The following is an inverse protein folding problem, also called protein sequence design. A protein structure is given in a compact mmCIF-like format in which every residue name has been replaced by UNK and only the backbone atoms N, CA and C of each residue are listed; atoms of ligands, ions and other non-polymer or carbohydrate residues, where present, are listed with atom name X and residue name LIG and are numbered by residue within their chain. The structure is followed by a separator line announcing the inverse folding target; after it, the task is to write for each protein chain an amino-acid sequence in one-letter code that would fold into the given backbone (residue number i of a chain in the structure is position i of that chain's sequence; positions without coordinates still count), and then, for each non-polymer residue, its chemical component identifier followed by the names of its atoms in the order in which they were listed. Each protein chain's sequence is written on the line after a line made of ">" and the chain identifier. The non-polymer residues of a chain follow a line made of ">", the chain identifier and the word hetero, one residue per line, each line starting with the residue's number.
data_IF_599188482393
#
_entry.id   IF_599188482393
#
_cell.length_a   1.000
_cell.length_b   1.000
_cell.length_c   1.000
_cell.angle_alpha   90.00
_cell.angle_beta   90.00
_cell.angle_gamma   90.00
#
_symmetry.space_group_name_H-M   'P 1'
#
loop_
_entity.id
_entity.type
_entity.pdbx_description
1 polymer ?
#
# COMPACT_ATOMS: atom_id res chain seq x y z
N UNK A 1 -11.16 1.09 -15.03
CA UNK A 1 -9.91 1.12 -14.44
C UNK A 1 -10.18 0.16 -13.26
N UNK A 2 -11.13 0.07 -12.35
CA UNK A 2 -11.09 -0.73 -11.10
C UNK A 2 -13.17 -1.72 -11.65
N UNK A 3 -12.88 -2.69 -12.54
CA UNK A 3 -13.72 -3.14 -13.11
C UNK A 3 -15.16 -3.68 -11.85
N UNK A 4 -14.49 -4.09 -10.73
CA UNK A 4 -15.41 -5.02 -9.90
C UNK A 4 -15.13 -4.56 -8.22
N UNK A 5 -13.97 -3.63 -8.20
CA UNK A 5 -13.95 -2.87 -6.30
C UNK A 5 -15.27 -2.71 -6.38
N UNK A 6 -15.91 -3.13 -4.88
CA UNK A 6 -16.96 -2.54 -4.55
C UNK A 6 -16.93 -0.50 -4.36
N UNK A 7 -18.14 -0.34 -4.16
CA UNK A 7 -18.39 0.99 -4.03
C UNK A 7 -17.24 1.89 -2.62
N UNK A 8 -16.61 2.83 -3.31
CA UNK A 8 -15.71 3.23 -2.21
C UNK A 8 -16.48 3.95 -1.24
N UNK A 9 -17.72 4.59 -1.27
CA UNK A 9 -18.91 5.05 -0.65
C UNK A 9 -19.18 4.49 0.54
N UNK A 10 -20.02 3.87 -0.28
CA UNK A 10 -20.96 2.77 0.44
C UNK A 10 -20.49 1.76 1.59
N UNK A 11 -19.22 1.20 1.13
CA UNK A 11 -18.68 -0.08 1.24
C UNK A 11 -17.09 0.50 1.95
N UNK A 12 -16.00 0.35 1.14
CA UNK A 12 -14.95 0.92 1.10
C UNK A 12 -14.53 1.97 2.52
N UNK A 13 -15.15 2.71 2.49
CA UNK A 13 -14.81 4.09 3.43
C UNK A 13 -15.76 3.64 4.55
N UNK A 14 -16.60 3.34 4.42
CA UNK A 14 -17.28 2.85 6.15
C UNK A 14 -16.46 1.58 7.02
N UNK A 15 -15.53 0.72 5.76
CA UNK A 15 -14.82 -0.49 6.07
C UNK A 15 -13.79 0.16 7.09
N UNK A 16 -13.18 0.75 6.26
CA UNK A 16 -11.85 2.18 6.43
C UNK A 16 -12.22 2.57 8.01
N UNK A 17 -13.08 3.33 8.49
CA UNK A 17 -13.52 3.97 9.23
C UNK A 17 -13.75 3.06 10.56
N UNK A 18 -14.68 2.11 9.69
CA UNK A 18 -15.12 1.09 11.25
C UNK A 18 -13.36 0.21 11.75
N UNK A 19 -12.80 -0.09 11.19
CA UNK A 19 -11.47 -0.62 10.60
C UNK A 19 -10.45 0.33 12.11
N UNK A 20 -10.50 1.21 11.48
CA UNK A 20 -9.73 2.49 12.06
C UNK A 20 -10.59 2.76 13.58
N UNK A 21 -11.44 2.67 13.86
CA UNK A 21 -12.69 2.99 15.11
C UNK A 21 -11.92 1.64 16.12
N UNK A 22 -11.82 0.42 15.62
CA UNK A 22 -11.47 -0.80 16.03
C UNK A 22 -9.94 -0.85 16.94
N UNK A 23 -8.96 -0.87 15.88
CA UNK A 23 -7.46 -0.84 15.85
C UNK A 23 -6.65 0.16 16.28
N UNK A 24 -7.37 1.66 15.85
CA UNK A 24 -6.82 2.89 16.21
C UNK A 24 -5.99 3.92 14.87
N UNK A 25 -6.16 4.76 14.88
CA UNK A 25 -5.73 5.62 13.11
C UNK A 25 -4.35 5.38 13.13
N UNK A 26 -3.23 4.53 13.95
CA UNK A 26 -2.19 4.73 13.81
C UNK A 26 -1.83 3.40 12.72
N UNK A 27 -2.87 2.16 13.20
CA UNK A 27 -2.56 1.24 12.65
C UNK A 27 -3.22 1.23 11.18
N UNK A 28 -3.95 2.00 10.63
CA UNK A 28 -4.70 1.88 9.29
C UNK A 28 -4.27 3.50 8.55
N UNK A 29 -3.76 2.92 7.34
CA UNK A 29 -2.77 3.78 6.19
C UNK A 29 -3.99 3.14 5.00
N UNK A 30 -4.09 4.79 4.84
CA UNK A 30 -4.82 5.50 3.23
C UNK A 30 -3.46 5.05 2.28
N UNK A 31 -3.71 3.85 1.50
CA UNK A 31 -3.36 4.27 0.28
C UNK A 31 -4.36 4.74 -1.33
N UNK A 32 -3.70 5.49 -1.60
CA UNK A 32 -4.37 6.37 -2.62
C UNK A 32 -3.18 6.07 -4.07
N UNK A 33 -3.34 4.85 -4.50
CA UNK A 33 -2.47 4.22 -5.41
C UNK A 33 -2.98 2.77 -5.97
N UNK A 34 -2.26 3.07 -7.37
CA UNK A 34 -1.63 3.96 -7.83
C UNK A 34 -2.64 4.82 -8.37
N UNK A 35 -1.77 6.07 -8.41
CA UNK A 35 -2.25 7.10 -9.72
C UNK A 35 -2.38 7.12 -11.05
N UNK A 36 -3.39 6.88 -11.49
CA UNK A 36 -3.38 6.50 -13.10
C UNK A 36 -3.95 7.89 -14.21
N UNK A 37 -2.84 8.69 -14.71
CA UNK A 37 -3.52 9.94 -15.56
C UNK A 37 -3.69 9.34 -16.87
N UNK A 38 -5.09 10.09 -17.08
CA UNK A 38 -5.48 9.60 -18.71
C UNK A 38 -6.55 11.08 -18.80
N UNK A 39 -6.75 11.24 -20.26
CA UNK A 39 -7.57 12.23 -20.58
C UNK A 39 -9.28 12.13 -19.54
N UNK A 40 -9.69 11.17 -19.27
CA UNK A 40 -10.70 10.74 -18.28
C UNK A 40 -10.37 10.98 -16.64
N UNK A 41 -9.25 10.69 -16.02
CA UNK A 41 -8.57 10.93 -14.82
C UNK A 41 -7.34 11.80 -15.08
N UNK A 42 -7.61 13.25 -15.03
CA UNK A 42 -6.65 14.30 -15.08
C UNK A 42 -6.47 14.54 -13.83
N UNK A 43 -5.41 15.33 -13.22
CA UNK A 43 -5.14 15.99 -12.34
C UNK A 43 -6.19 16.57 -11.24
N UNK A 44 -7.08 16.86 -12.12
CA UNK A 44 -7.59 17.91 -11.46
C UNK A 44 -9.01 16.89 -10.62
N UNK A 45 -9.67 15.97 -11.62
CA UNK A 45 -10.14 14.58 -11.04
C UNK A 45 -9.33 14.15 -9.94
N UNK A 46 -8.02 13.40 -9.93
CA UNK A 46 -7.48 13.27 -8.83
C UNK A 46 -7.67 14.04 -7.46
N UNK A 47 -7.22 15.71 -7.77
CA UNK A 47 -7.46 16.53 -6.45
C UNK A 47 -9.20 16.08 -5.81
N UNK A 48 -9.72 16.52 -6.61
CA UNK A 48 -11.07 15.93 -6.33
C UNK A 48 -11.64 14.98 -5.68
N UNK A 49 -11.22 13.79 -6.20
CA UNK A 49 -11.23 12.52 -5.69
C UNK A 49 -10.63 12.19 -4.32
N UNK A 50 -9.67 13.20 -4.22
CA UNK A 50 -8.43 12.70 -2.93
C UNK A 50 -9.56 13.77 -2.01
N UNK A 51 -9.67 15.03 -2.10
CA UNK A 51 -10.08 15.81 -1.05
C UNK A 51 -11.56 15.09 -0.76
N UNK A 52 -12.31 14.55 -1.71
CA UNK A 52 -13.50 14.21 -0.94
C UNK A 52 -13.40 12.55 -0.15
N UNK A 53 -12.19 12.18 -0.08
CA UNK A 53 -11.95 11.07 0.24
C UNK A 53 -10.75 11.18 1.75
N UNK A 54 -9.81 12.31 1.16
CA UNK A 54 -9.45 12.98 2.66
C UNK A 54 -10.45 13.60 3.89
N UNK A 55 -11.69 13.93 3.29
CA UNK A 55 -12.64 14.47 4.08
C UNK A 55 -13.08 13.57 5.02
N UNK A 56 -13.66 12.51 4.21
CA UNK A 56 -14.20 10.90 4.94
C UNK A 56 -13.19 10.24 5.70
N UNK A 57 -12.36 10.89 5.52
CA UNK A 57 -11.64 9.57 6.00
C UNK A 57 -10.92 11.02 7.76
N UNK A 58 -10.75 11.70 7.61
CA UNK A 58 -10.83 12.65 8.64
C UNK A 58 -10.62 12.18 10.15
N UNK A 59 -9.68 12.26 10.77
CA UNK A 59 -9.79 11.77 12.34
C UNK A 59 -9.45 10.08 12.16
N UNK A 60 -9.66 9.42 10.98
CA UNK A 60 -9.29 8.11 10.75
C UNK A 60 -8.22 7.26 10.25
N UNK A 61 -7.19 8.24 9.71
CA UNK A 61 -5.73 7.72 9.95
C UNK A 61 -4.69 8.80 10.00
N UNK A 62 -3.80 8.82 10.01
CA UNK A 62 -2.59 9.77 9.97
C UNK A 62 -1.54 9.66 8.95
N UNK A 63 -1.84 8.70 8.06
CA UNK A 63 -0.88 8.97 7.16
C UNK A 63 -1.41 7.99 5.56
N UNK A 64 -1.15 8.89 4.44
CA UNK A 64 -1.55 8.43 2.85
C UNK A 64 -0.21 7.90 2.39
N UNK A 65 -0.44 6.96 1.61
CA UNK A 65 0.43 6.84 0.87
C UNK A 65 -0.17 6.67 -0.75
N UNK A 66 0.81 7.41 -1.35
CA UNK A 66 0.63 7.50 -2.75
C UNK A 66 1.68 6.77 -3.83
N UNK A 67 1.01 6.47 -4.98
CA UNK A 67 2.41 6.07 -5.91
C UNK A 67 1.67 6.38 -7.61
N UNK A 68 2.43 6.55 -8.35
CA UNK A 68 2.05 6.33 -9.86
C UNK A 68 2.36 5.10 -10.06
N UNK A 69 1.36 5.12 -11.33
CA UNK A 69 1.39 3.71 -12.10
C UNK A 69 2.51 3.52 -13.07
N UNK A 70 2.67 1.77 -12.35
CA UNK A 70 4.18 1.89 -12.87
C UNK A 70 3.69 0.47 -13.85
N UNK A 71 4.73 0.34 -15.07
CA UNK A 71 4.10 -0.77 -16.40
C UNK A 71 5.00 -2.36 -16.07
N UNK A 72 4.71 -2.84 -15.54
CA UNK A 72 5.27 -4.25 -15.78
C UNK A 72 5.03 -5.27 -16.40
N UNK A 73 5.94 -6.09 -16.78
CA UNK A 73 5.22 -6.95 -18.16
C UNK A 73 3.84 -7.75 -17.50
N UNK A 74 3.66 -8.12 -16.36
CA UNK A 74 2.23 -8.83 -16.11
C UNK A 74 0.96 -7.62 -16.58
N UNK A 75 1.46 -6.77 -16.42
CA UNK A 75 0.61 -5.52 -16.49
C UNK A 75 0.11 -4.59 -18.25
N UNK A 76 1.25 -4.79 -18.56
CA UNK A 76 1.43 -4.39 -19.87
C UNK A 76 0.34 -4.44 -20.57
N UNK A 77 0.05 -5.85 -21.11
CA UNK A 77 -0.98 -6.04 -22.11
C UNK A 77 -2.41 -4.81 -21.65
N UNK A 78 -2.88 -5.09 -20.24
CA UNK A 78 -3.75 -4.52 -19.87
C UNK A 78 -3.84 -2.98 -20.11
N UNK A 79 -2.47 -2.05 -19.80
CA UNK A 79 -2.55 -0.92 -19.69
C UNK A 79 -1.99 -0.42 -21.14
N UNK A 80 -1.78 -0.91 -21.99
CA UNK A 80 -2.11 -1.04 -23.66
C UNK A 80 -2.92 -0.25 -24.08
N UNK A 81 -4.12 -0.94 -23.37
CA UNK A 81 -5.51 -0.14 -24.23
C UNK A 81 -5.87 1.27 -23.16
N UNK A 82 -5.03 1.91 -22.24
CA UNK A 82 -5.36 2.85 -21.64
C UNK A 82 -4.74 4.04 -21.89
N UNK A 83 -5.22 4.88 -22.50
CA UNK A 83 -4.82 6.25 -22.91
C UNK A 83 -4.36 6.75 -21.86
N UNK A 84 -3.35 6.99 -21.63
CA UNK A 84 -2.12 7.65 -20.66
C UNK A 84 -1.21 8.34 -20.75
N UNK A 85 -1.41 9.27 -20.24
CA UNK A 85 0.05 10.59 -20.47
C UNK A 85 0.79 10.84 -18.73
N UNK A 86 1.99 11.57 -19.34
CA UNK A 86 2.99 11.86 -18.20
C UNK A 86 2.66 13.23 -17.59
N UNK A 87 3.08 13.75 -16.74
CA UNK A 87 3.14 14.70 -16.61
C UNK A 87 4.24 15.16 -16.69
N UNK A 88 4.79 16.62 -16.94
CA UNK A 88 5.87 17.33 -16.63
C UNK A 88 6.79 17.28 -15.47
N UNK A 89 7.80 17.69 -14.83
CA UNK A 89 8.11 17.91 -13.85
C UNK A 89 6.91 18.26 -13.19
N UNK A 90 7.22 20.03 -13.77
CA UNK A 90 6.89 21.15 -12.72
C UNK A 90 5.38 20.91 -12.36
N UNK A 91 4.80 20.27 -13.33
CA UNK A 91 3.06 19.92 -13.07
C UNK A 91 2.87 18.90 -11.98
N UNK A 92 4.11 17.94 -12.20
CA UNK A 92 3.62 16.92 -10.92
C UNK A 92 4.01 17.16 -9.89
N UNK A 93 5.01 18.19 -9.68
CA UNK A 93 5.38 18.79 -8.37
C UNK A 93 4.50 19.62 -7.73
N UNK A 94 3.46 20.64 -8.60
CA UNK A 94 2.55 21.29 -8.40
C UNK A 94 1.41 20.48 -8.00
N UNK A 95 1.05 19.30 -8.70
CA UNK A 95 0.07 18.24 -8.62
C UNK A 95 0.10 17.85 -7.16
N UNK A 96 1.50 16.79 -6.99
CA UNK A 96 2.19 16.27 -5.40
C UNK A 96 2.18 17.50 -4.49
N UNK A 97 2.55 18.95 -4.44
CA UNK A 97 1.98 19.72 -3.60
C UNK A 97 0.73 20.06 -3.16
N UNK A 98 -0.10 20.51 -3.97
CA UNK A 98 -1.59 20.52 -3.51
C UNK A 98 -2.57 18.74 -2.88
N UNK A 99 -1.96 18.03 -3.34
CA UNK A 99 -2.04 16.77 -2.53
C UNK A 99 -1.40 16.70 -1.37
N UNK A 100 -0.45 16.80 -0.78
CA UNK A 100 0.23 17.19 0.71
C UNK A 100 -0.58 18.01 0.99
N UNK A 101 -0.86 19.29 0.78
CA UNK A 101 -1.63 20.33 1.48
C UNK A 101 -3.19 20.02 1.89
N UNK A 102 -3.82 19.28 1.06
CA UNK A 102 -5.03 18.87 1.16
C UNK A 102 -4.88 17.56 2.08
N UNK A 103 -4.38 16.80 2.48
CA UNK A 103 -3.81 15.62 3.22
C UNK A 103 -3.59 16.62 4.68
N UNK A 104 -2.57 17.62 4.93
CA UNK A 104 -2.27 18.11 6.07
C UNK A 104 -3.11 18.91 6.43
N UNK A 105 -4.19 19.39 5.56
CA UNK A 105 -5.91 19.85 6.07
C UNK A 105 -6.49 18.87 7.18
N UNK A 106 -6.11 17.79 6.39
CA UNK A 106 -7.44 16.87 7.44
C UNK A 106 -6.19 16.09 8.28
N UNK A 107 -5.14 16.37 8.89
CA UNK A 107 -4.04 16.17 10.04
C UNK A 107 -3.19 14.88 9.24
N UNK A 108 -3.38 14.23 8.12
CA UNK A 108 -2.29 13.25 7.50
C UNK A 108 -1.34 13.97 7.18
N UNK A 109 -0.26 12.91 7.28
CA UNK A 109 1.05 13.31 6.54
C UNK A 109 0.59 12.32 5.00
N UNK A 110 1.73 12.97 3.63
CA UNK A 110 1.95 11.71 2.44
C UNK A 110 3.06 11.51 1.93
N UNK A 111 3.18 10.22 1.29
CA UNK A 111 4.13 9.64 1.40
C UNK A 111 4.26 9.09 0.00
N UNK A 112 5.24 8.66 -0.84
CA UNK A 112 5.52 7.92 -1.77
C UNK A 112 5.74 6.32 -1.04
N UNK A 113 5.42 5.67 -2.30
CA UNK A 113 5.96 3.65 -2.38
C UNK A 113 6.53 3.71 -3.33
N UNK A 114 7.89 3.39 -3.31
CA UNK A 114 8.89 3.06 -4.18
C UNK A 114 9.02 3.57 -5.20
N UNK A 115 9.24 5.51 -5.20
CA UNK A 115 8.80 6.31 -6.34
C UNK A 115 10.52 6.63 -6.88
N UNK A 116 11.35 6.99 -7.50
CA UNK A 116 12.14 7.54 -7.84
C UNK A 116 12.59 9.06 -7.16
N UNK A 117 11.00 9.48 -8.12
CA UNK A 117 11.11 11.26 -7.78
C UNK A 117 11.40 11.40 -6.17
N UNK A 118 11.96 12.39 -5.94
CA UNK A 118 12.25 12.97 -4.72
C UNK A 118 11.23 14.14 -4.84
N UNK A 119 10.34 14.09 -3.88
CA UNK A 119 9.13 15.13 -3.35
C UNK A 119 8.94 15.96 -2.10
N UNK A 120 10.46 15.43 -1.13
CA UNK A 120 10.49 16.12 -0.13
C UNK A 120 10.27 17.76 -0.19
N UNK A 121 10.76 18.27 -0.99
CA UNK A 121 9.81 19.89 -1.81
C UNK A 121 8.64 20.29 -1.46
N UNK A 122 8.20 19.14 -1.58
CA UNK A 122 6.75 19.20 -1.86
C UNK A 122 5.75 18.66 -0.15
N UNK A 123 7.20 18.68 0.67
CA UNK A 123 6.75 17.53 2.10
C UNK A 123 5.87 16.35 1.99
N UNK A 124 6.50 15.75 1.26
CA UNK A 124 6.02 13.77 0.55
C UNK A 124 7.42 12.99 0.97
N UNK A 125 7.32 12.95 1.81
CA UNK A 125 8.74 11.61 1.88
C UNK A 125 8.61 10.08 1.04
N UNK A 126 9.77 9.34 1.55
CA UNK A 126 9.58 8.06 0.83
C UNK A 126 9.16 7.36 1.93
N UNK A 127 8.16 6.47 2.02
CA UNK A 127 7.17 5.24 2.37
C UNK A 127 8.36 3.94 2.92
N UNK A 128 7.87 3.68 4.14
CA UNK A 128 8.08 2.07 4.48
C UNK A 128 6.80 0.99 4.38
N UNK A 129 6.37 0.56 3.62
CA UNK A 129 5.23 0.26 3.63
C UNK A 129 5.28 -1.07 5.03
N UNK A 130 6.29 -1.73 4.77
CA UNK A 130 6.57 -2.08 6.04
C UNK A 130 7.65 -1.50 7.29
N UNK A 131 6.98 -0.48 7.87
CA UNK A 131 7.58 -0.06 8.54
C UNK A 131 8.02 -0.21 9.81
N UNK A 132 9.71 0.21 9.86
CA UNK A 132 10.15 -0.62 11.10
C UNK A 132 9.53 0.55 12.47
N UNK A 133 10.19 1.61 12.22
CA UNK A 133 9.84 2.72 13.07
C UNK A 133 8.06 2.29 13.36
N UNK A 134 6.99 2.43 12.49
CA UNK A 134 6.26 2.33 13.20
C UNK A 134 5.54 1.32 13.68
N UNK A 135 6.29 0.10 13.84
CA UNK A 135 5.73 -1.42 14.14
C UNK A 135 6.54 -1.17 15.49
N UNK A 136 7.64 -0.57 15.68
CA UNK A 136 8.60 -0.27 17.07
C UNK A 136 7.38 1.20 18.43
N UNK A 137 6.84 1.49 17.63
CA UNK A 137 6.30 2.57 17.68
C UNK A 137 4.73 1.85 18.73
N UNK A 138 4.42 1.19 17.85
CA UNK A 138 2.86 0.26 17.77
C UNK A 138 3.27 -0.64 18.82
N UNK A 139 4.51 -1.85 19.51
CA UNK A 139 4.69 -2.89 19.96
C UNK A 139 5.27 -2.29 21.28
N UNK A 140 6.03 -0.95 21.15
CA UNK A 140 6.63 -0.22 22.45
C UNK A 140 8.26 -1.14 22.39
N UNK A 141 8.73 -1.25 21.67
CA UNK A 141 10.10 -2.46 21.78
C UNK A 141 10.47 -1.85 20.65
N UNK A 142 12.07 -1.96 20.83
CA UNK A 142 12.85 -2.13 19.47
C UNK A 142 12.99 -3.22 18.68
N UNK A 143 12.84 -3.05 17.38
CA UNK A 143 12.92 -4.97 16.72
C UNK A 143 14.24 -4.74 16.28
N UNK A 144 15.21 -5.76 16.23
CA UNK A 144 16.26 -6.21 15.16
C UNK A 144 16.54 -6.70 14.03
N UNK A 145 15.92 -5.72 12.89
CA UNK A 145 15.78 -6.44 11.42
C UNK A 145 16.69 -5.68 10.06
N UNK A 146 16.78 -5.95 9.28
CA UNK A 146 17.57 -5.93 8.31
C UNK A 146 16.14 -4.94 7.00
N UNK A 147 16.69 -4.08 5.95
CA UNK A 147 16.10 -3.73 5.11
C UNK A 147 16.08 -4.97 4.65
N UNK A 148 14.89 -4.82 3.81
CA UNK A 148 14.43 -6.14 2.72
C UNK A 148 14.87 -6.22 1.55
N UNK A 149 16.38 -7.18 0.44
CA UNK A 149 17.11 -7.11 -0.40
C UNK A 149 16.22 -7.66 -1.23
N UNK A 150 14.99 -8.31 -1.58
CA UNK A 150 13.85 -8.54 -2.60
C UNK A 150 13.41 -7.80 -2.88
N UNK A 151 13.59 -6.54 -2.16
CA UNK A 151 12.13 -5.20 -3.11
C UNK A 151 13.09 -4.44 -3.92
N UNK A 152 12.64 -3.67 -4.36
CA UNK A 152 13.71 -2.24 -5.34
C UNK A 152 14.12 -1.93 -4.62
N UNK A 153 15.07 -0.91 -4.99
CA UNK A 153 16.07 -0.15 -4.57
C UNK A 153 15.50 1.34 -3.83
N UNK A 154 14.43 1.55 -4.12
CA UNK A 154 13.77 2.63 -3.66
C UNK A 154 12.71 2.24 -2.49
N UNK A 155 12.73 1.05 -2.30
CA UNK A 155 11.78 0.29 -1.53
C UNK A 155 12.62 0.39 0.05
N UNK A 156 11.62 1.43 1.36
CA UNK A 156 12.36 1.34 2.38
C UNK A 156 11.72 0.56 3.47
N UNK A 157 10.95 -0.81 2.87
CA UNK A 157 10.26 -1.83 3.92
C UNK A 157 11.74 -2.35 4.49
N UNK A 158 11.63 -2.96 5.74
CA UNK A 158 11.89 -4.11 6.24
C UNK A 158 11.86 -5.87 6.17
N UNK A 159 12.77 -6.86 6.10
CA UNK A 159 12.52 -7.59 5.77
C UNK A 159 11.28 -8.78 6.11
N UNK A 160 10.85 -9.33 5.46
CA UNK A 160 9.08 -9.94 5.34
C UNK A 160 8.95 -10.83 5.08
N UNK A 161 7.69 -11.57 5.18
CA UNK A 161 7.68 -12.78 4.59
C UNK A 161 6.40 -13.08 3.95
N UNK A 162 6.52 -12.96 2.35
CA UNK A 162 5.31 -12.97 1.67
C UNK A 162 4.87 -14.32 2.24
N UNK A 163 2.95 -14.34 1.88
CA UNK A 163 2.15 -14.86 2.24
C UNK A 163 1.04 -14.92 1.54
N UNK A 164 1.08 -14.00 0.81
CA UNK A 164 -0.14 -13.85 -0.67
C UNK A 164 0.34 -15.10 -1.39
N UNK A 165 -0.90 -14.91 -2.67
CA UNK A 165 -0.69 -15.47 -3.93
C UNK A 165 -1.40 -14.65 -5.04
N UNK A 166 -0.50 -15.06 -6.20
CA UNK A 166 -1.04 -14.07 -7.49
C UNK A 166 -2.45 -15.04 -7.65
N UNK A 167 -2.89 -14.21 -8.62
CA UNK A 167 -4.47 -14.49 -8.95
C UNK A 167 -5.13 -14.94 -8.12
N UNK A 168 -5.29 -14.05 -7.15
CA UNK A 168 -6.31 -14.38 -6.04
C UNK A 168 -7.34 -13.31 -5.70
N UNK A 169 -7.53 -12.05 -6.18
CA UNK A 169 -8.46 -10.92 -6.05
C UNK A 169 -9.32 -11.17 -7.42
N UNK A 170 -10.48 -10.95 -6.85
CA UNK A 170 -11.81 -11.04 -8.16
C UNK A 170 -11.71 -9.02 -8.37
N UNK A 171 -10.93 -7.67 -7.96
CA UNK A 171 -11.50 -6.78 -8.58
C UNK A 171 -11.31 -6.47 -9.36
N UNK A 172 -10.21 -7.06 -10.30
CA UNK A 172 -10.05 -6.96 -11.57
C UNK A 172 -9.73 -5.18 -12.39
N UNK A 173 -8.54 -5.08 -11.58
CA UNK A 173 -7.79 -4.05 -12.02
C UNK A 173 -7.10 -3.95 -12.81
N UNK A 174 -6.95 -2.89 -14.22
CA UNK A 174 -6.53 -3.19 -15.05
C UNK A 174 -4.61 -2.91 -14.93
N UNK A 175 -4.48 -2.21 -13.87
CA UNK A 175 -3.02 -1.93 -13.67
C UNK A 175 -2.66 -3.24 -12.82
N UNK A 176 -3.47 -4.27 -12.46
CA UNK A 176 -3.17 -5.14 -11.73
C UNK A 176 -1.74 -5.65 -12.19
N UNK A 177 -0.87 -6.03 -11.37
CA UNK A 177 0.59 -6.90 -11.73
C UNK A 177 0.48 -8.14 -11.37
N UNK A 178 -0.53 -8.49 -9.98
CA UNK A 178 -0.18 -9.88 -8.78
C UNK A 178 -1.79 -10.23 -9.74
N UNK A 179 -2.36 -9.76 -10.39
CA UNK A 179 -3.61 -10.47 -11.46
C UNK A 179 -3.24 -10.54 -12.65
N UNK A 180 -2.68 -11.58 -12.99
CA UNK A 180 -2.19 -11.44 -14.92
C UNK A 180 -3.36 -12.34 -15.55
N UNK A 181 -4.07 -13.42 -14.85
CA UNK A 181 -4.98 -14.40 -15.73
C UNK A 181 -6.16 -14.31 -15.00
N UNK A 182 -7.03 -14.21 -15.64
CA UNK A 182 -8.43 -14.29 -15.11
C UNK A 182 -9.38 -15.44 -14.89
N UNK A 183 -8.25 -16.76 -15.58
CA UNK A 183 -9.04 -18.25 -15.81
C UNK A 183 -8.53 -18.67 -14.45
N UNK A 184 -7.03 -18.31 -14.18
CA UNK A 184 -6.43 -18.51 -12.88
C UNK A 184 -7.03 -18.01 -11.48
N UNK A 185 -7.43 -16.78 -11.88
CA UNK A 185 -8.48 -15.96 -10.45
C UNK A 185 -9.67 -16.63 -10.01
N UNK A 186 -10.35 -17.03 -11.66
CA UNK A 186 -11.75 -17.71 -11.28
C UNK A 186 -11.28 -19.18 -10.29
N UNK A 187 -10.03 -19.74 -11.06
CA UNK A 187 -10.27 -21.17 -10.50
C UNK A 187 -9.52 -20.77 -8.78
N UNK A 188 -9.03 -20.27 -8.50
CA UNK A 188 -8.13 -20.05 -7.15
C UNK A 188 -9.30 -19.63 -6.33
N UNK A 189 -9.98 -18.47 -6.41
CA UNK A 189 -11.07 -17.89 -5.57
C UNK A 189 -12.21 -19.09 -5.64
N UNK A 190 -12.35 -20.02 -6.55
CA UNK A 190 -13.15 -21.08 -6.05
C UNK A 190 -13.05 -22.03 -5.26
N UNK A 191 -11.68 -22.47 -5.44
CA UNK A 191 -10.88 -22.80 -4.05
C UNK A 191 -10.68 -22.51 -2.68
N UNK A 192 -11.10 -21.34 -2.74
CA UNK A 192 -10.75 -20.69 -1.06
C UNK A 192 -11.52 -21.55 -0.42
N UNK A 193 -11.11 -21.69 0.61
CA UNK A 193 -11.76 -22.37 2.29
C UNK A 193 -11.11 -21.25 3.53
N UNK A 194 -11.93 -20.73 3.94
CA UNK A 194 -11.58 -19.73 5.37
C UNK A 194 -11.38 -20.65 6.33
N UNK A 195 -11.34 -21.80 6.15
CA UNK A 195 -10.74 -22.86 7.59
C UNK A 195 -9.55 -23.82 6.56
N UNK A 196 -9.25 -23.00 6.00
CA UNK A 196 -8.00 -23.76 5.29
C UNK A 196 -6.60 -22.96 5.09
N UNK A 197 -5.57 -23.72 5.99
CA UNK A 197 -4.45 -22.69 6.34
C UNK A 197 -3.87 -21.73 4.94
N UNK A 198 -4.17 -22.29 3.74
CA UNK A 198 -4.25 -22.10 2.52
C UNK A 198 -4.96 -20.95 2.37
N UNK A 199 -4.44 -20.29 1.98
CA UNK A 199 -5.12 -19.03 0.39
C UNK A 199 -6.04 -18.99 -0.78
N UNK A 200 -5.10 -21.02 -1.25
CA UNK A 200 -5.89 -21.13 -2.16
C UNK A 200 -5.00 -22.53 -2.40
N UNK A 201 -6.13 -23.82 -3.04
CA UNK A 201 -5.77 -24.77 -3.27
C UNK A 201 -5.33 -25.84 -2.38
N UNK A 202 -4.84 -27.06 -2.32
CA UNK A 202 -4.69 -27.91 -1.18
C UNK A 202 -3.38 -28.86 -1.37
N UNK A 203 -2.88 -29.22 0.03
CA UNK A 203 -1.85 -29.94 -0.23
C UNK A 203 -2.01 -31.27 -0.04
N UNK A 204 -1.03 -31.87 -1.71
CA UNK A 204 -0.95 -32.85 -2.15
C UNK A 204 -0.07 -33.47 -1.23
N UNK A 205 -0.08 -35.45 -1.90
CA UNK A 205 0.68 -36.00 -1.07
C UNK A 205 2.30 -35.96 -1.45
N UNK A 206 2.64 -35.03 -2.69
CA UNK A 206 3.97 -34.79 -2.90
C UNK A 206 4.03 -33.84 -2.27
N UNK A 207 3.09 -32.69 -1.88
CA UNK A 207 3.92 -31.53 -0.93
C UNK A 207 5.07 -32.18 0.13
N UNK A 208 5.84 -30.92 0.06
CA UNK A 208 6.93 -30.91 1.03
C UNK A 208 6.63 -30.11 2.12
N UNK A 209 6.32 -30.22 3.19
CA UNK A 209 5.57 -29.22 4.35
C UNK A 209 7.09 -29.53 5.13
N UNK A 210 7.55 -28.14 5.12
CA UNK A 210 8.84 -27.72 6.20
C UNK A 210 8.27 -26.64 7.41
N UNK A 211 9.07 -27.25 8.68
CA UNK A 211 8.66 -26.00 9.64
C UNK A 211 9.66 -24.96 9.71
N UNK A 212 8.75 -23.58 9.46
CA UNK A 212 9.91 -22.37 9.74
C UNK A 212 10.14 -21.91 10.67
N UNK A 213 11.53 -22.18 11.20
CA UNK A 213 12.10 -21.85 12.47
C UNK A 213 11.74 -20.19 12.77
N UNK A 214 11.08 -19.57 13.12
CA UNK A 214 10.48 -18.05 13.73
C UNK A 214 11.37 -17.82 14.78
N UNK A 215 12.56 -16.13 14.52
CA UNK A 215 13.16 -16.40 15.86
C UNK A 215 12.43 -14.57 15.56
N UNK A 216 12.50 -14.41 17.13
CA UNK A 216 11.34 -13.39 17.81
C UNK A 216 12.96 -11.85 17.07
N UNK A 217 12.14 -11.13 16.96
CA UNK A 217 13.14 -10.01 16.73
C UNK A 217 12.49 -8.59 17.19
N UNK A 218 12.29 -8.92 18.47
CA UNK A 218 12.51 -8.08 19.45
C UNK A 218 14.00 -7.98 20.21
N UNK A 219 14.19 -6.43 20.26
CA UNK A 219 15.29 -6.82 20.81
C UNK A 219 15.09 -6.45 22.53
N UNK A 220 15.52 -7.78 23.16
CA UNK A 220 15.56 -7.80 24.55
C UNK A 220 16.58 -6.84 25.14
N UNK A 221 17.71 -6.36 24.73
CA UNK A 221 18.58 -5.64 25.48
C UNK A 221 18.09 -4.25 25.58
N UNK A 222 17.52 -3.69 27.32
CA UNK A 222 16.93 -2.31 27.04
C UNK A 222 18.40 -1.54 26.92
N UNK A 223 18.56 -1.26 25.47
CA UNK A 223 19.41 0.34 25.58
C UNK A 223 19.38 2.00 27.04
N UNK A 224 20.24 1.49 27.46
CA UNK A 224 19.60 3.25 28.36
C UNK A 224 20.04 4.10 27.48
N UNK A 225 18.63 4.86 26.42
CA UNK A 225 18.67 6.24 26.12
C UNK A 225 19.28 6.88 27.70
N UNK A 226 20.05 7.52 27.18
CA UNK A 226 20.43 8.93 27.82
C UNK A 226 19.70 10.21 27.26
N UNK A 227 18.40 10.15 27.67
CA UNK A 227 18.40 11.72 26.96
C UNK A 227 19.30 13.06 27.66
N UNK A 228 19.81 13.33 26.43
CA UNK A 228 20.65 14.47 26.18
C UNK A 228 19.60 15.47 26.96
N UNK A 229 20.01 15.51 28.21
CA UNK A 229 19.21 16.74 28.87
C UNK A 229 20.26 17.79 28.69
N UNK A 230 19.81 19.15 27.76
CA UNK A 230 20.12 20.77 27.50
C UNK A 230 18.78 21.33 27.98
#
# INVERSE_FOLDING_TARGET
>A
MEVNLPDKKQKLIPAFRQLSAKIGKKRVIWRYDPIVLTHKYTPEYHIKAFTQIAEALDGCTEKCVISFVDIYAKNKKNMEAVDRYEMSHDELEAFAKTIADIARSHGMVVATCAEVIDLEKCGIEHNCCIDKKLIEEIIGCDIKVSKDKVQRPECGCMESVEIGSYNTCLNGCRYCYANYSEAAVKSNCACYDPRSPLLCGTVGELDKITERKVKSLKETQMSLRFDDVD
#
